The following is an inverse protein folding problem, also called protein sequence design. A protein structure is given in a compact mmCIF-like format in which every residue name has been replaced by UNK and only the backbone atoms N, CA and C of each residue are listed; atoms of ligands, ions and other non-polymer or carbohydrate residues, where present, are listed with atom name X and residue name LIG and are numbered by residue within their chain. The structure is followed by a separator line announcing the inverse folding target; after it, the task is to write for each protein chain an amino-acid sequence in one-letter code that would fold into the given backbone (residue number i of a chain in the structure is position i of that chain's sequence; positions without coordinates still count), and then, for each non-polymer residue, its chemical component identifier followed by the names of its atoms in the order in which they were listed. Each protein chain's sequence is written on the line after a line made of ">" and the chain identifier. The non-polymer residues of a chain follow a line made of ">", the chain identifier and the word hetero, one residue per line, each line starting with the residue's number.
data_IF_440343477229
#
_entry.id   IF_440343477229
#
_cell.length_a   1.000
_cell.length_b   1.000
_cell.length_c   1.000
_cell.angle_alpha   90.00
_cell.angle_beta   90.00
_cell.angle_gamma   90.00
#
_symmetry.space_group_name_H-M   'P 1'
#
loop_
_entity.id
_entity.type
_entity.pdbx_description
1 polymer ?
#
# COMPACT_ATOMS: atom_id res chain seq x y z
N UNK A 1 5.56 31.48 -5.35
CA UNK A 1 6.09 30.63 -5.22
C UNK A 1 6.30 30.01 -6.55
N UNK A 2 7.52 29.67 -7.22
CA UNK A 2 7.50 28.89 -8.19
C UNK A 2 7.66 27.88 -7.99
N UNK A 3 7.11 26.63 -8.34
CA UNK A 3 6.66 25.34 -8.01
C UNK A 3 8.34 24.64 -8.60
N UNK A 4 8.79 23.96 -7.68
CA UNK A 4 9.83 23.24 -8.15
C UNK A 4 9.19 21.96 -9.37
N UNK A 5 10.20 21.98 -10.33
CA UNK A 5 9.86 20.62 -10.87
C UNK A 5 9.94 19.25 -10.37
N UNK A 6 9.27 18.44 -10.71
CA UNK A 6 9.14 16.82 -9.85
C UNK A 6 10.70 16.36 -10.30
N UNK A 7 11.09 15.94 -9.37
CA UNK A 7 12.68 15.02 -9.67
C UNK A 7 11.94 13.89 -10.58
N UNK A 8 13.29 13.77 -11.31
CA UNK A 8 13.34 12.57 -12.56
C UNK A 8 13.21 11.46 -12.13
N UNK A 9 13.20 10.79 -10.88
CA UNK A 9 12.71 9.63 -10.48
C UNK A 9 11.17 9.63 -11.02
N UNK A 10 10.74 10.31 -9.71
CA UNK A 10 9.13 10.52 -9.92
C UNK A 10 8.11 10.48 -11.18
N UNK A 11 9.34 11.21 -12.12
CA UNK A 11 8.66 11.70 -13.24
C UNK A 11 8.51 10.20 -13.72
N UNK A 12 9.51 9.47 -14.36
CA UNK A 12 9.94 8.03 -15.13
C UNK A 12 8.44 7.28 -14.16
N UNK A 13 8.52 7.04 -12.91
CA UNK A 13 7.32 6.53 -12.28
C UNK A 13 5.85 6.72 -12.99
N UNK A 14 5.39 8.30 -12.56
CA UNK A 14 4.40 8.71 -13.28
C UNK A 14 4.08 8.14 -14.73
N UNK A 15 5.52 8.36 -15.59
CA UNK A 15 5.16 7.71 -16.94
C UNK A 15 4.97 6.21 -17.34
N UNK A 16 5.58 5.86 -16.82
CA UNK A 16 5.10 3.77 -16.08
C UNK A 16 3.69 4.04 -15.95
N UNK A 17 3.27 4.67 -14.99
CA UNK A 17 1.93 4.09 -13.96
C UNK A 17 0.96 4.54 -15.03
N UNK A 18 1.38 5.97 -15.95
CA UNK A 18 0.66 6.45 -16.49
C UNK A 18 0.21 5.62 -18.38
N UNK A 19 1.56 5.07 -18.78
CA UNK A 19 0.97 4.33 -20.17
C UNK A 19 0.77 2.42 -19.67
N UNK A 20 0.84 2.42 -18.02
CA UNK A 20 0.55 1.03 -18.07
C UNK A 20 -0.32 0.38 -17.21
N UNK A 21 -0.67 1.32 -16.61
CA UNK A 21 -1.76 0.94 -15.85
C UNK A 21 -2.90 1.80 -15.68
N UNK A 22 -3.02 3.04 -15.58
CA UNK A 22 -4.05 4.12 -15.12
C UNK A 22 -5.66 3.57 -16.91
N UNK A 23 -4.98 3.06 -18.03
CA UNK A 23 -6.26 2.77 -18.52
C UNK A 23 -6.46 1.16 -18.71
N UNK A 24 -6.36 0.70 -17.44
CA UNK A 24 -7.05 -0.46 -17.21
C UNK A 24 -7.89 -0.53 -16.53
N UNK A 25 -9.23 -1.77 -16.20
CA UNK A 25 -10.37 -1.74 -15.62
C UNK A 25 -9.80 -2.34 -14.13
N UNK A 26 -8.44 -2.60 -13.90
CA UNK A 26 -8.27 -2.93 -12.37
C UNK A 26 -6.63 -2.71 -12.55
N UNK A 27 -6.12 -2.02 -11.70
CA UNK A 27 -4.95 -2.09 -12.00
C UNK A 27 -4.52 -1.56 -9.75
N UNK A 28 -3.36 -2.35 -9.54
CA UNK A 28 -2.44 -2.50 -8.07
C UNK A 28 -1.03 -2.17 -8.10
N UNK A 29 -0.60 -1.01 -7.41
CA UNK A 29 1.21 -1.18 -7.63
C UNK A 29 1.35 -0.97 -5.67
N UNK A 30 2.41 -1.65 -5.53
CA UNK A 30 2.81 -1.95 -4.17
C UNK A 30 4.38 -1.21 -4.24
N UNK A 31 4.27 -0.27 -3.36
CA UNK A 31 5.48 0.13 -3.04
C UNK A 31 5.96 -0.17 -1.87
N UNK A 32 7.46 -0.55 -1.90
CA UNK A 32 8.09 -1.41 -0.51
C UNK A 32 9.15 -0.43 -0.32
N UNK A 33 8.27 0.14 1.33
CA UNK A 33 9.45 0.70 2.30
C UNK A 33 9.75 -0.25 3.79
N UNK A 34 10.91 0.53 4.35
CA UNK A 34 11.39 -0.27 5.20
C UNK A 34 12.04 1.24 6.21
N UNK A 35 11.78 1.13 7.79
CA UNK A 35 12.28 2.09 8.27
C UNK A 35 11.29 2.93 9.18
N UNK A 36 10.23 2.19 8.87
CA UNK A 36 8.77 2.74 9.85
C UNK A 36 8.57 1.50 10.83
N UNK A 37 8.44 2.02 12.08
CA UNK A 37 7.58 1.05 13.09
C UNK A 37 8.14 -0.81 13.65
N UNK A 38 7.25 -1.07 14.17
CA UNK A 38 7.69 -2.58 14.67
C UNK A 38 6.67 -3.66 14.21
N UNK A 39 5.74 -3.70 13.39
CA UNK A 39 4.81 -4.27 12.78
C UNK A 39 4.50 -3.60 10.95
N UNK A 40 4.22 -4.63 10.34
CA UNK A 40 4.27 -4.27 8.74
C UNK A 40 3.07 -3.98 8.48
N UNK A 41 2.73 -2.73 7.31
CA UNK A 41 1.42 -2.29 7.25
C UNK A 41 1.41 -2.55 5.90
N UNK A 42 -0.05 -2.19 5.35
CA UNK A 42 -0.12 -1.83 4.27
C UNK A 42 -1.46 -0.65 4.45
N UNK A 43 -0.23 0.37 3.96
CA UNK A 43 -1.12 1.81 3.38
C UNK A 43 -1.64 1.81 2.23
N UNK A 44 -2.87 2.76 2.37
CA UNK A 44 -3.76 3.12 0.92
C UNK A 44 -3.57 4.95 1.30
N UNK A 45 -3.77 5.76 0.11
CA UNK A 45 -3.85 7.01 -0.21
C UNK A 45 -5.51 7.51 0.65
N UNK A 46 -5.47 8.38 1.40
CA UNK A 46 -4.53 9.43 0.82
C UNK A 46 -3.59 9.71 2.25
N UNK A 47 -2.31 10.07 1.58
CA UNK A 47 -1.57 10.96 3.06
C UNK A 47 -1.58 12.47 3.38
N UNK A 48 -2.20 13.36 2.47
CA UNK A 48 -2.57 14.53 2.04
C UNK A 48 -3.55 14.94 3.20
N UNK A 49 -4.70 14.35 3.54
CA UNK A 49 -5.74 14.33 3.82
C UNK A 49 -6.85 13.05 4.83
N UNK A 50 -7.06 13.02 5.84
CA UNK A 50 -8.14 12.19 6.09
C UNK A 50 -9.41 11.97 5.72
N UNK A 51 -9.76 12.61 3.96
CA UNK A 51 -10.76 11.67 3.70
C UNK A 51 -10.48 10.49 2.90
N UNK A 52 -11.96 9.81 3.01
CA UNK A 52 -11.90 8.48 2.44
C UNK A 52 -11.12 8.72 0.80
N UNK A 53 -10.51 7.76 0.27
CA UNK A 53 -10.57 7.81 -1.01
C UNK A 53 -11.79 7.09 -1.91
N UNK A 54 -11.80 7.71 -3.21
CA UNK A 54 -12.82 7.01 -4.30
C UNK A 54 -13.25 5.69 -3.58
N UNK A 55 -12.08 5.27 -3.92
CA UNK A 55 -12.52 3.18 -4.06
C UNK A 55 -11.85 2.80 -2.57
N UNK A 56 -12.58 2.91 -1.66
CA UNK A 56 -12.56 2.48 -0.51
C UNK A 56 -12.95 1.37 -0.03
N UNK A 57 -14.06 1.23 -0.81
CA UNK A 57 -14.77 0.08 -1.02
C UNK A 57 -14.14 -1.23 -1.50
N UNK A 58 -13.48 -0.93 -2.44
CA UNK A 58 -12.67 -1.79 -3.30
C UNK A 58 -11.18 -2.44 -2.43
N UNK A 59 -11.07 -1.04 -1.57
CA UNK A 59 -9.62 -1.66 -0.76
C UNK A 59 -10.24 -2.31 0.70
N UNK A 60 -11.05 -2.05 0.90
CA UNK A 60 -11.81 -3.10 2.09
C UNK A 60 -12.59 -4.75 1.53
N UNK A 61 -12.56 -4.58 0.43
CA UNK A 61 -12.89 -6.12 -0.04
C UNK A 61 -11.33 -7.06 -0.35
N UNK A 62 -10.59 -5.95 -0.80
CA UNK A 62 -8.83 -6.49 -0.92
C UNK A 62 -8.83 -6.89 0.48
N UNK A 63 -9.01 -6.39 0.92
CA UNK A 63 -8.36 -6.27 2.69
C UNK A 63 -8.91 -7.80 3.31
N UNK A 64 -10.77 -7.86 2.97
CA UNK A 64 -11.81 -8.80 3.64
C UNK A 64 -10.93 -10.29 2.39
N UNK A 65 -10.57 -10.42 1.63
CA UNK A 65 -10.52 -11.51 1.00
C UNK A 65 -9.09 -11.75 1.27
N UNK A 66 -7.81 -11.11 1.49
CA UNK A 66 -6.63 -11.35 2.01
C UNK A 66 -6.50 -11.77 3.30
N UNK A 67 -7.62 -11.19 4.49
CA UNK A 67 -7.72 -11.79 5.32
C UNK A 67 -8.71 -12.95 5.92
N UNK A 68 -9.67 -13.82 5.21
CA UNK A 68 -10.18 -14.67 4.61
C UNK A 68 -8.98 -16.11 4.24
N UNK A 69 -8.11 -15.53 3.45
CA UNK A 69 -7.31 -16.58 3.08
C UNK A 69 -5.85 -16.53 3.55
N UNK A 70 -5.55 -15.60 4.32
CA UNK A 70 -4.24 -15.41 4.91
C UNK A 70 -4.68 -15.29 6.83
N UNK A 71 -5.22 -15.93 7.45
CA UNK A 71 -6.10 -15.72 8.78
C UNK A 71 -4.76 -15.79 10.10
N UNK A 72 -3.76 -16.35 9.38
CA UNK A 72 -2.10 -15.77 10.42
C UNK A 72 -1.12 -14.57 9.88
N UNK A 73 -1.85 -13.56 9.16
CA UNK A 73 -0.97 -12.73 8.77
C UNK A 73 -1.00 -11.30 9.67
N UNK A 74 -0.07 -10.56 9.59
CA UNK A 74 0.32 -9.75 10.68
C UNK A 74 0.44 -8.32 10.41
N UNK A 75 -0.23 -7.61 8.79
CA UNK A 75 -0.30 -6.63 8.32
C UNK A 75 -1.66 -6.19 9.27
N UNK A 76 -1.53 -5.01 9.26
CA UNK A 76 -2.07 -3.47 9.71
C UNK A 76 -2.99 -2.79 8.23
N UNK A 77 -3.88 -2.64 7.99
CA UNK A 77 -4.54 -2.33 6.51
C UNK A 77 -4.83 -1.07 7.12
N UNK A 78 -4.51 0.43 6.57
CA UNK A 78 -5.18 1.56 7.08
C UNK A 78 -4.63 2.79 5.70
N UNK A 79 -5.47 3.63 6.16
CA UNK A 79 -4.96 4.88 5.55
C UNK A 79 -3.71 5.34 5.96
N UNK A 80 -3.10 5.83 5.07
CA UNK A 80 -1.29 6.85 5.35
C UNK A 80 -1.90 7.78 6.60
N UNK A 81 -3.18 8.48 6.08
CA UNK A 81 -3.14 9.93 6.57
C UNK A 81 -3.19 9.61 8.59
N UNK A 82 -3.80 8.16 9.06
CA UNK A 82 -4.01 7.91 10.40
C UNK A 82 -2.47 8.39 10.72
N UNK A 83 -1.30 7.54 10.32
CA UNK A 83 0.34 7.64 10.82
C UNK A 83 0.58 9.07 10.92
N UNK A 84 0.84 10.23 9.87
CA UNK A 84 0.80 11.10 9.90
C UNK A 84 0.50 12.05 8.15
N UNK A 85 0.29 13.21 8.54
CA UNK A 85 0.08 14.04 7.56
C UNK A 85 0.81 14.29 6.01
N UNK A 86 0.82 14.15 5.24
CA UNK A 86 2.24 14.58 4.16
C UNK A 86 1.89 15.62 2.74
N UNK A 87 2.58 16.28 2.21
CA UNK A 87 2.16 16.93 0.76
C UNK A 87 3.24 16.49 0.08
N UNK A 88 2.72 16.25 -1.38
CA UNK A 88 3.54 15.98 -2.16
C UNK A 88 3.92 14.46 -2.48
N UNK A 89 3.19 13.47 -1.85
CA UNK A 89 3.44 11.74 -1.60
C UNK A 89 2.93 11.69 -3.28
N UNK A 90 4.12 10.66 -3.83
CA UNK A 90 3.79 10.39 -5.34
C UNK A 90 2.37 9.52 -5.59
N UNK A 91 2.26 8.69 -4.36
CA UNK A 91 1.12 7.60 -4.96
C UNK A 91 -0.47 8.82 -4.65
N UNK A 92 -0.62 9.80 -3.65
CA UNK A 92 -1.60 10.30 -3.67
C UNK A 92 -1.72 11.28 -5.15
N UNK A 93 -1.14 11.84 -5.71
CA UNK A 93 -0.59 12.34 -7.39
C UNK A 93 -1.18 11.48 -8.29
N UNK A 94 -0.84 10.05 -7.79
CA UNK A 94 -1.25 9.68 -9.51
C UNK A 94 -2.67 9.02 -9.18
N UNK A 95 -2.76 8.43 -7.87
CA UNK A 95 -3.95 8.17 -7.61
C UNK A 95 -5.44 9.15 -7.61
N UNK A 96 -4.81 10.41 -7.37
CA UNK A 96 -5.90 11.46 -8.12
C UNK A 96 -6.20 11.73 -9.49
N UNK A 97 -4.70 11.73 -10.31
CA UNK A 97 -4.58 11.34 -11.62
C UNK A 97 -5.71 10.21 -11.79
N UNK A 98 -5.80 9.25 -11.63
CA UNK A 98 -6.10 7.73 -11.97
C UNK A 98 -7.93 7.97 -11.75
N UNK A 99 -7.77 8.27 -10.70
CA UNK A 99 -9.59 9.49 -10.58
C UNK A 99 -10.38 10.01 -11.35
N UNK A 100 -9.29 11.06 -11.84
CA UNK A 100 -9.86 12.15 -12.82
C UNK A 100 -9.87 11.87 -14.16
N UNK A 101 -9.03 10.53 -14.05
CA UNK A 101 -8.58 10.32 -16.11
C UNK A 101 -9.19 8.93 -16.34
N UNK A 102 -9.72 8.46 -15.40
CA UNK A 102 -10.01 6.93 -15.84
C UNK A 102 -11.21 6.31 -14.57
N UNK A 103 -11.95 5.62 -16.18
CA UNK A 103 -13.06 4.49 -15.28
C UNK A 103 -12.81 3.14 -14.11
N UNK A 104 -11.26 3.18 -14.64
CA UNK A 104 -10.80 1.87 -13.72
C UNK A 104 -10.78 1.85 -12.16
N UNK A 105 -10.45 0.87 -11.82
CA UNK A 105 -10.24 0.72 -10.11
C UNK A 105 -8.12 1.07 -10.31
N UNK A 106 -8.01 1.57 -9.63
CA UNK A 106 -6.16 1.85 -9.58
C UNK A 106 -6.12 1.73 -7.46
N UNK A 107 -5.14 0.93 -7.26
CA UNK A 107 -5.42 1.11 -6.00
C UNK A 107 -3.44 1.06 -6.02
N UNK A 108 -3.15 1.75 -5.10
CA UNK A 108 -1.90 2.02 -4.72
C UNK A 108 -1.55 2.06 -3.44
N UNK A 109 -0.89 0.68 -2.92
CA UNK A 109 -0.45 0.64 -1.62
C UNK A 109 1.21 0.59 -1.40
N UNK A 110 1.29 1.14 0.08
CA UNK A 110 2.96 1.19 0.14
C UNK A 110 2.76 0.01 1.34
N UNK A 111 3.47 -0.82 1.10
CA UNK A 111 4.06 -1.85 2.28
C UNK A 111 5.05 -1.59 3.13
N UNK A 112 4.63 -1.00 3.77
CA UNK A 112 5.74 -0.28 5.25
C UNK A 112 6.05 -1.90 6.13
N UNK A 113 7.33 -2.49 6.12
CA UNK A 113 7.75 -3.36 6.34
C UNK A 113 8.56 -2.93 8.02
N UNK A 114 7.89 -3.57 9.16
CA UNK A 114 8.34 -3.31 10.44
C UNK A 114 9.82 -3.36 10.67
N UNK A 115 10.61 -2.42 10.23
CA UNK A 115 11.86 -2.60 10.20
C UNK A 115 12.58 -2.33 12.12
N UNK A 116 11.75 -1.52 12.88
CA UNK A 116 12.22 -1.64 14.09
C UNK A 116 12.13 -3.28 14.96
N UNK A 117 11.70 -3.45 14.50
CA UNK A 117 11.73 -4.95 15.57
C UNK A 117 12.94 -5.69 15.40
N UNK A 118 13.65 -5.17 14.07
CA UNK A 118 15.28 -6.10 13.85
C UNK A 118 16.28 -5.12 15.17
N UNK A 119 15.87 -4.11 15.09
CA UNK A 119 16.50 -2.74 16.14
C UNK A 119 16.53 -3.14 17.27
N UNK A 120 15.17 -3.66 17.97
CA UNK A 120 14.79 -3.88 19.16
C UNK A 120 15.03 -5.80 19.30
N UNK A 121 15.11 -6.54 18.39
CA UNK A 121 15.95 -8.01 18.87
C UNK A 121 17.92 -7.59 19.10
N UNK A 122 18.10 -6.94 18.07
CA UNK A 122 19.70 -6.87 17.87
C UNK A 122 19.79 -5.01 18.47
N UNK A 123 20.13 -4.37 19.33
CA UNK A 123 20.12 -3.19 19.02
C UNK A 123 21.61 -2.97 18.55
N UNK A 124 22.68 -2.96 18.38
CA UNK A 124 23.77 -2.88 17.64
C UNK A 124 24.03 -2.71 16.12
N UNK A 125 22.47 -2.98 15.77
CA UNK A 125 21.93 -2.85 14.27
C UNK A 125 22.14 -1.24 13.98
N UNK A 126 21.58 -0.22 15.10
CA UNK A 126 21.55 1.24 14.94
C UNK A 126 23.48 1.77 15.00
N UNK A 127 24.33 1.14 15.30
CA UNK A 127 25.51 1.20 14.55
C UNK A 127 25.86 1.12 13.21
N UNK A 128 25.36 -0.25 12.37
CA UNK A 128 24.97 -0.25 10.95
C UNK A 128 24.79 0.70 9.89
N UNK A 129 24.97 1.32 9.16
CA UNK A 129 24.72 1.94 7.74
C UNK A 129 23.03 1.49 7.34
N UNK A 130 22.95 -0.31 7.78
CA UNK A 130 21.99 -0.44 6.93
C UNK A 130 20.76 -1.02 8.18
N UNK A 131 21.25 -0.95 9.55
CA UNK A 131 20.50 -1.98 10.00
C UNK A 131 19.39 -1.03 10.63
N UNK A 132 18.84 0.08 10.87
CA UNK A 132 17.86 0.82 10.46
C UNK A 132 16.68 -0.12 9.82
N UNK A 133 17.16 0.03 8.36
CA UNK A 133 16.15 -0.52 7.88
C UNK A 133 16.18 -2.08 7.43
N UNK A 134 16.99 -3.05 7.80
CA UNK A 134 17.20 -4.42 7.05
C UNK A 134 17.66 -5.13 8.18
N UNK A 135 16.98 -6.59 8.11
CA UNK A 135 17.79 -7.34 9.38
C UNK A 135 19.03 -7.48 8.79
N UNK A 136 19.84 -7.60 9.86
CA UNK A 136 21.32 -8.16 8.92
C UNK A 136 21.38 -9.16 9.23
N UNK A 137 21.26 -10.37 9.62
CA UNK A 137 21.04 -11.89 9.84
C UNK A 137 20.41 -12.68 8.81
N UNK A 138 21.15 -13.34 8.19
CA UNK A 138 20.10 -13.95 6.84
C UNK A 138 18.89 -14.88 7.30
N UNK A 139 18.89 -15.64 8.46
CA UNK A 139 17.75 -16.38 8.45
C UNK A 139 16.54 -15.48 8.64
N UNK A 140 16.48 -13.99 9.16
CA UNK A 140 15.59 -12.75 9.52
C UNK A 140 14.81 -12.34 8.10
N UNK A 141 16.34 -12.17 7.03
CA UNK A 141 16.10 -11.57 5.58
C UNK A 141 14.84 -12.59 5.08
N UNK A 142 15.76 -13.91 5.24
CA UNK A 142 14.72 -15.11 4.69
C UNK A 142 13.31 -15.31 5.01
N UNK A 143 13.08 -14.72 6.37
CA UNK A 143 11.77 -15.01 7.33
C UNK A 143 10.91 -13.53 6.49
N UNK A 144 11.27 -12.47 6.33
CA UNK A 144 10.63 -11.14 6.05
C UNK A 144 10.51 -11.29 4.44
N UNK A 145 11.15 -11.97 3.04
CA UNK A 145 11.64 -12.33 1.76
C UNK A 145 9.81 -12.94 2.19
N UNK A 146 9.85 -14.33 2.78
CA UNK A 146 9.05 -15.22 2.43
C UNK A 146 7.32 -15.17 3.27
N UNK A 147 7.45 -13.67 4.07
CA UNK A 147 6.15 -13.16 4.52
C UNK A 147 5.73 -12.06 3.21
N UNK A 148 6.53 -11.36 2.83
CA UNK A 148 6.27 -10.32 1.62
C UNK A 148 5.64 -10.95 0.68
N UNK A 149 6.58 -12.08 0.13
CA UNK A 149 6.36 -13.12 -1.04
C UNK A 149 4.54 -13.56 -1.51
N UNK A 150 4.53 -13.73 -0.32
CA UNK A 150 2.93 -14.63 0.13
C UNK A 150 1.83 -13.25 -0.26
N UNK A 151 2.50 -12.46 0.40
CA UNK A 151 1.38 -10.84 -0.03
C UNK A 151 1.08 -10.51 -1.26
N UNK A 152 2.44 -10.17 -1.97
CA UNK A 152 2.83 -10.17 -3.21
C UNK A 152 2.07 -11.43 -4.51
N UNK A 153 2.11 -12.51 -4.10
CA UNK A 153 1.68 -13.68 -4.68
C UNK A 153 -0.23 -13.79 -4.67
N UNK A 154 -0.27 -13.14 -3.60
CA UNK A 154 -1.88 -12.91 -3.49
C UNK A 154 -2.54 -11.88 -3.95
N UNK A 155 -1.78 -10.78 -3.99
CA UNK A 155 -2.04 -9.12 -4.76
C UNK A 155 -2.18 -10.08 -6.46
N UNK A 156 -1.12 -10.69 -7.10
CA UNK A 156 -0.61 -10.58 -8.35
C UNK A 156 -2.12 -11.60 -8.75
N UNK A 157 -2.42 -12.50 -7.38
CA UNK A 157 -3.70 -13.19 -8.06
C UNK A 157 -4.93 -12.55 -7.49
N UNK A 158 -5.19 -11.59 -6.78
CA UNK A 158 -6.25 -10.51 -6.99
C UNK A 158 -6.40 -9.69 -8.12
N UNK A 159 -5.28 -9.30 -8.66
CA UNK A 159 -5.17 -8.67 -9.80
C UNK A 159 -6.04 -9.45 -11.36
N UNK A 160 -5.52 -10.82 -11.00
CA UNK A 160 -5.58 -11.84 -12.38
C UNK A 160 -7.67 -11.76 -12.42
N UNK A 161 -7.86 -12.17 -10.82
CA UNK A 161 -8.80 -12.57 -10.40
C UNK A 161 -10.10 -11.48 -10.14
N UNK A 162 -9.74 -10.01 -10.79
CA UNK A 162 -10.41 -9.07 -9.78
C UNK A 162 -11.71 -9.01 -10.29
N UNK A 163 -12.70 -9.77 -11.21
CA UNK A 163 -13.91 -9.35 -11.41
C UNK A 163 -14.71 -10.53 -10.48
N UNK A 164 -14.37 -11.61 -9.78
CA UNK A 164 -14.70 -12.04 -8.93
C UNK A 164 -14.58 -11.52 -7.33
N UNK A 165 -14.13 -10.77 -6.85
CA UNK A 165 -14.11 -9.73 -5.66
C UNK A 165 -14.10 -8.68 -5.47
N UNK A 166 -13.66 -8.00 -6.66
CA UNK A 166 -14.53 -6.26 -6.87
C UNK A 166 -16.19 -5.59 -6.54
N UNK A 167 -16.37 -4.78 -5.37
CA UNK A 167 -17.56 -5.23 -5.40
C UNK A 167 -18.34 -4.77 -6.17
N UNK A 168 -20.01 -5.52 -6.47
CA UNK A 168 -20.62 -4.82 -7.05
C UNK A 168 -21.50 -3.57 -6.73
N UNK A 169 -22.26 -2.54 -7.76
CA UNK A 169 -22.63 -1.56 -6.99
C UNK A 169 -23.35 -1.97 -5.69
N UNK A 170 -24.36 -2.77 -6.00
CA UNK A 170 -25.09 -3.16 -4.08
C UNK A 170 -24.17 -3.62 -2.87
N UNK A 171 -22.92 -4.54 -3.15
CA UNK A 171 -22.12 -4.66 -1.75
C UNK A 171 -21.20 -3.56 -2.14
N UNK A 172 -21.22 -2.69 -2.83
CA UNK A 172 -20.13 -1.13 -2.95
C UNK A 172 -20.47 -0.97 -1.53
N UNK A 173 -21.95 -0.45 -1.19
CA UNK A 173 -22.12 0.41 -0.41
C UNK A 173 -22.25 -0.33 1.03
N UNK A 174 -22.11 -1.58 1.12
CA UNK A 174 -21.95 -2.60 2.29
C UNK A 174 -20.57 -1.69 2.62
N UNK A 175 -19.72 -2.79 1.66
CA UNK A 175 -18.17 -2.77 2.25
C UNK A 175 -17.52 -0.76 2.50
N UNK A 176 -18.19 0.11 1.83
CA UNK A 176 -18.19 1.36 1.92
C UNK A 176 -18.03 1.84 3.20
N UNK A 177 -19.32 1.46 3.80
CA UNK A 177 -20.06 1.60 5.10
C UNK A 177 -18.89 1.31 6.27
N UNK A 178 -18.86 -0.48 6.36
CA UNK A 178 -17.89 -0.90 6.88
C UNK A 178 -16.74 -0.67 7.09
N UNK A 179 -15.76 -0.21 5.70
CA UNK A 179 -14.76 0.60 5.72
C UNK A 179 -14.43 1.59 6.43
N UNK A 180 -15.75 3.13 6.75
CA UNK A 180 -15.82 3.92 7.18
C UNK A 180 -15.55 3.07 8.60
N UNK A 181 -16.85 2.97 9.21
CA UNK A 181 -16.43 2.09 10.89
C UNK A 181 -15.06 1.72 11.07
N UNK A 182 -14.52 1.19 9.96
CA UNK A 182 -12.94 0.81 10.54
C UNK A 182 -11.98 1.78 10.80
N UNK A 183 -11.57 2.31 9.70
CA UNK A 183 -11.07 3.24 9.70
C UNK A 183 -10.79 5.13 9.34
N UNK A 184 -12.27 5.39 9.58
CA UNK A 184 -12.82 6.67 9.86
C UNK A 184 -13.41 7.15 11.16
#
# INVERSE_FOLDING_TARGET
>A
AASMPMEVENQAVCEVVASEMLYRKFSVAVDCHSGFGSSDRIWFPYAHTRAPIAHLAEVHALKRIFVQSHSHHRYTFEPQSLQYLAHGDLWDHLYRQACAEGEGVFLPLTLEMGSWLWVKKNPRQLFSRHGIFNPLIEHRQQRVLRQHQQFLDFLSRAACGNHLWLPTADTRVQHHAQALEEWY
#
